data_IF_964437419997
#
_entry.id   IF_964437419997
#
_cell.length_a   1.000
_cell.length_b   1.000
_cell.length_c   1.000
_cell.angle_alpha   90.00
_cell.angle_beta   90.00
_cell.angle_gamma   90.00
#
_symmetry.space_group_name_H-M   'P 1'
#
loop_
_entity.id
_entity.type
_entity.pdbx_description
1 polymer ?
#
# COMPACT_ATOMS: atom_id res chain seq x y z
N UNK A 1 19.05 8.14 -20.80
CA UNK A 1 18.65 9.42 -19.78
C UNK A 1 18.82 9.20 -18.44
N UNK A 2 19.28 9.97 -18.08
CA UNK A 2 19.46 10.46 -16.43
C UNK A 2 17.80 10.77 -15.83
N UNK A 3 17.00 9.56 -15.29
CA UNK A 3 15.64 9.65 -14.51
C UNK A 3 16.01 10.78 -13.48
N UNK A 4 15.66 12.03 -13.29
CA UNK A 4 15.95 13.14 -12.32
C UNK A 4 14.77 12.97 -11.35
N UNK A 5 15.07 13.29 -9.63
CA UNK A 5 14.12 12.75 -8.75
C UNK A 5 14.44 13.96 -7.89
N UNK A 6 13.03 14.37 -7.18
CA UNK A 6 13.27 15.17 -6.20
C UNK A 6 13.32 14.62 -5.26
N UNK A 7 13.82 14.92 -4.21
CA UNK A 7 13.94 14.03 -2.52
C UNK A 7 14.39 15.15 -1.30
N UNK A 8 12.63 14.71 -0.79
CA UNK A 8 12.86 15.04 0.71
C UNK A 8 13.03 14.84 2.26
N UNK A 9 14.12 15.39 2.79
CA UNK A 9 14.44 14.71 3.66
C UNK A 9 13.48 15.53 5.40
N UNK A 10 13.30 14.95 6.00
CA UNK A 10 12.27 15.97 7.01
C UNK A 10 12.44 14.99 8.38
N UNK A 11 12.57 15.52 9.44
CA UNK A 11 12.74 15.42 10.83
C UNK A 11 11.74 15.54 12.00
N UNK A 12 10.88 14.76 12.47
CA UNK A 12 10.17 14.83 13.21
C UNK A 12 10.30 14.64 14.68
N UNK A 13 9.94 15.45 15.70
CA UNK A 13 9.96 15.34 17.31
C UNK A 13 8.71 15.23 17.92
N UNK A 14 8.60 14.00 18.82
CA UNK A 14 7.90 14.47 19.25
C UNK A 14 7.57 14.80 20.91
N UNK A 15 6.89 15.45 21.54
CA UNK A 15 7.07 15.86 23.26
C UNK A 15 7.74 14.77 24.22
N UNK A 16 7.83 14.10 23.99
CA UNK A 16 9.23 12.80 24.46
C UNK A 16 10.63 13.19 23.92
N UNK A 17 10.39 14.17 22.93
CA UNK A 17 11.74 13.84 22.04
C UNK A 17 12.43 12.88 21.58
N UNK A 18 11.32 12.13 21.08
CA UNK A 18 11.46 11.16 19.83
C UNK A 18 11.67 11.49 18.61
N UNK A 19 12.86 11.15 18.30
CA UNK A 19 13.15 11.13 16.57
C UNK A 19 12.88 10.35 16.12
N UNK A 20 11.80 11.02 14.39
CA UNK A 20 12.04 10.23 13.48
C UNK A 20 12.68 10.84 12.34
N UNK A 21 12.98 10.07 11.28
CA UNK A 21 13.39 11.01 9.99
C UNK A 21 12.60 10.21 9.03
N UNK A 22 12.38 11.16 8.14
CA UNK A 22 11.70 10.20 6.88
C UNK A 22 12.34 10.71 5.87
N UNK A 23 12.77 10.16 4.33
CA UNK A 23 12.81 10.46 3.49
C UNK A 23 11.93 10.28 2.25
N UNK A 24 11.51 11.01 1.21
CA UNK A 24 10.40 10.57 0.35
C UNK A 24 11.19 10.79 -1.08
N UNK A 25 11.03 10.13 -2.20
CA UNK A 25 11.15 10.78 -3.51
C UNK A 25 10.08 10.96 -4.43
N UNK A 26 10.64 11.67 -5.22
CA UNK A 26 9.15 12.50 -6.38
C UNK A 26 9.90 12.47 -7.71
N UNK A 27 8.44 12.06 -8.15
CA UNK A 27 8.97 12.82 -10.14
C UNK A 27 9.33 14.47 -9.65
N UNK A 28 9.87 14.66 -10.65
CA UNK A 28 10.19 16.33 -11.05
C UNK A 28 8.68 17.18 -10.56
N UNK A 29 7.79 16.73 -11.17
CA UNK A 29 6.33 17.33 -10.72
C UNK A 29 5.75 17.02 -9.50
N UNK A 30 6.11 16.85 -8.69
CA UNK A 30 6.16 16.53 -7.21
C UNK A 30 5.47 15.51 -6.81
N UNK A 31 5.00 14.18 -7.68
CA UNK A 31 4.33 12.98 -7.57
C UNK A 31 4.98 12.09 -6.88
N UNK A 32 4.66 11.39 -5.53
CA UNK A 32 5.13 10.70 -4.54
C UNK A 32 5.73 9.14 -5.40
N UNK A 33 6.49 8.53 -5.34
CA UNK A 33 7.25 7.63 -5.82
C UNK A 33 7.64 6.81 -4.75
N UNK A 34 8.18 7.17 -3.83
CA UNK A 34 8.82 6.16 -2.25
C UNK A 34 8.64 7.05 -1.49
N UNK A 35 8.36 6.25 0.37
CA UNK A 35 8.85 7.08 1.61
C UNK A 35 9.01 5.93 2.61
N UNK A 36 10.23 6.24 2.87
CA UNK A 36 10.99 5.53 4.24
C UNK A 36 10.73 6.62 5.17
N UNK A 37 10.77 5.86 6.34
CA UNK A 37 11.41 6.59 7.37
C UNK A 37 12.56 5.52 8.32
N UNK A 38 12.68 6.30 9.10
CA UNK A 38 14.06 6.02 10.24
C UNK A 38 13.56 5.82 12.02
N UNK A 39 14.09 5.38 13.07
CA UNK A 39 14.10 6.11 13.64
C UNK A 39 15.02 6.94 14.61
N UNK A 40 15.29 6.98 15.50
CA UNK A 40 16.58 7.96 15.88
C UNK A 40 17.75 7.15 16.13
N UNK A 41 18.28 5.96 15.58
CA UNK A 41 18.96 5.28 15.42
C UNK A 41 19.36 4.99 14.03
N UNK A 42 18.84 5.67 13.00
CA UNK A 42 18.60 5.27 11.99
C UNK A 42 18.09 4.00 10.92
N UNK A 43 17.77 3.35 12.31
CA UNK A 43 17.17 2.04 11.86
C UNK A 43 15.77 2.36 10.73
N UNK A 44 16.10 1.61 9.72
CA UNK A 44 14.47 1.39 9.13
C UNK A 44 13.02 1.03 9.66
N UNK A 45 12.24 1.57 9.71
CA UNK A 45 10.92 0.83 10.59
C UNK A 45 9.72 0.84 9.50
N UNK A 46 9.91 1.82 8.49
CA UNK A 46 8.82 1.90 7.17
C UNK A 46 9.43 2.26 5.84
N UNK A 47 8.79 1.41 4.92
CA UNK A 47 9.08 1.68 3.63
C UNK A 47 7.60 1.72 2.65
N UNK A 48 7.68 2.58 1.80
CA UNK A 48 6.23 2.67 0.90
C UNK A 48 6.47 3.23 -0.34
N UNK A 49 6.35 2.28 -1.51
CA UNK A 49 5.97 2.76 -3.20
C UNK A 49 4.49 3.18 -3.31
N UNK A 50 4.92 4.00 -4.22
CA UNK A 50 3.51 4.68 -4.59
C UNK A 50 3.14 4.73 -6.06
N UNK A 51 1.84 4.73 -6.73
CA UNK A 51 1.14 4.93 -8.24
C UNK A 51 1.25 6.57 -7.78
N UNK A 52 2.09 7.54 -8.02
CA UNK A 52 2.19 8.53 -7.88
C UNK A 52 1.18 9.54 -6.83
N UNK A 53 1.25 8.69 -5.70
CA UNK A 53 -0.29 9.42 -5.04
C UNK A 53 -0.40 8.39 -3.71
N UNK A 54 -0.12 9.35 -2.62
CA UNK A 54 -0.19 9.07 -1.19
C UNK A 54 -1.39 7.57 -1.16
N UNK A 55 -2.36 8.14 -1.56
CA UNK A 55 -4.02 7.58 -1.61
C UNK A 55 -3.63 5.47 -1.99
N UNK A 56 -2.99 5.93 -2.99
CA UNK A 56 -2.23 4.87 -3.60
C UNK A 56 -0.83 3.79 -3.14
N UNK A 57 -0.93 3.60 -2.30
CA UNK A 57 0.58 2.97 -2.08
C UNK A 57 0.55 1.47 -3.01
N UNK A 58 1.54 1.48 -3.12
CA UNK A 58 1.91 -0.04 -4.52
C UNK A 58 2.05 -1.13 -3.25
N UNK A 59 3.10 -1.06 -2.38
CA UNK A 59 3.91 -1.48 -1.20
C UNK A 59 3.92 -0.68 0.10
N UNK A 60 3.82 -1.54 1.34
CA UNK A 60 4.09 -0.80 2.33
C UNK A 60 4.55 -1.82 3.30
N UNK A 61 5.54 -1.27 3.60
CA UNK A 61 6.45 -2.51 4.65
C UNK A 61 6.72 -1.63 6.37
N UNK A 62 6.20 -2.62 6.97
CA UNK A 62 7.01 -2.34 8.03
C UNK A 62 7.58 -3.26 9.07
N UNK A 63 8.94 -2.44 9.41
CA UNK A 63 10.27 -3.20 9.94
C UNK A 63 10.16 -3.09 11.66
N UNK A 64 10.55 -4.18 12.42
CA UNK A 64 10.70 -4.25 13.73
C UNK A 64 12.25 -4.61 13.65
N UNK A 65 13.29 -4.07 14.18
CA UNK A 65 14.57 -4.66 14.15
C UNK A 65 15.20 -5.14 12.99
N UNK A 66 15.50 -3.84 12.45
CA UNK A 66 15.60 -4.43 10.67
C UNK A 66 14.84 -5.22 10.10
N UNK A 67 13.99 -6.10 10.71
CA UNK A 67 13.18 -7.35 9.84
C UNK A 67 11.27 -6.65 9.22
N UNK A 68 11.23 -7.33 8.57
CA UNK A 68 10.45 -6.91 7.60
C UNK A 68 9.09 -7.74 8.73
N UNK A 69 7.65 -6.96 9.20
CA UNK A 69 7.11 -7.74 10.03
C UNK A 69 6.01 -7.72 9.30
N UNK A 70 5.45 -6.39 8.62
CA UNK A 70 4.00 -6.73 8.02
C UNK A 70 4.63 -5.95 6.59
N UNK A 71 3.54 -6.30 5.60
CA UNK A 71 3.44 -6.04 4.21
C UNK A 71 2.58 -6.38 3.72
N UNK A 72 2.31 -5.19 2.80
CA UNK A 72 0.80 -4.48 2.19
C UNK A 72 0.97 -4.46 0.96
N UNK A 73 0.53 -5.23 -0.20
CA UNK A 73 0.91 -5.00 -1.43
C UNK A 73 -0.84 -4.58 -2.39
N UNK A 74 -0.84 -3.64 -2.91
CA UNK A 74 -1.60 -3.32 -3.89
C UNK A 74 -1.59 -3.09 -5.40
N UNK A 75 -2.62 -3.48 -5.96
CA UNK A 75 -2.65 -2.71 -7.37
C UNK A 75 -3.99 -2.10 -7.78
N UNK A 76 -3.68 -1.50 -8.13
CA UNK A 76 -4.91 -0.54 -8.54
C UNK A 76 -5.15 -0.10 -10.45
N UNK A 77 -6.96 -0.34 -10.46
CA UNK A 77 -6.73 -0.11 -12.04
C UNK A 77 -7.84 0.85 -12.02
N UNK A 78 -7.85 1.99 -12.90
CA UNK A 78 -8.73 3.21 -12.78
C UNK A 78 -9.24 3.66 -11.70
N UNK A 79 -7.97 3.99 -10.86
CA UNK A 79 -7.80 4.64 -8.91
C UNK A 79 -8.82 3.72 -8.15
N UNK A 80 -9.28 2.27 -8.21
CA UNK A 80 -9.70 1.81 -7.69
C UNK A 80 -8.60 0.54 -7.47
N UNK A 81 -8.83 0.03 -6.05
CA UNK A 81 -7.46 -0.91 -5.57
C UNK A 81 -8.54 -2.56 -5.88
N UNK A 82 -7.87 -3.12 -6.90
CA UNK A 82 -8.16 -4.40 -7.41
C UNK A 82 -7.56 -5.93 -6.45
N UNK A 83 -6.75 -5.44 -5.93
CA UNK A 83 -6.21 -6.70 -5.55
C UNK A 83 -5.41 -5.68 -4.20
N UNK A 84 -5.74 -6.58 -2.86
CA UNK A 84 -4.52 -6.33 -1.64
C UNK A 84 -4.47 -7.77 -1.15
N UNK A 85 -2.63 -7.64 -0.76
CA UNK A 85 -2.41 -8.91 -0.32
C UNK A 85 -1.90 -8.74 1.37
N UNK A 86 -1.88 -8.74 1.95
CA UNK A 86 -1.75 -8.84 3.36
C UNK A 86 -0.55 -9.63 3.81
N UNK A 87 0.63 -9.62 4.37
CA UNK A 87 1.81 -10.51 4.70
C UNK A 87 1.67 -9.90 6.28
N UNK A 88 1.85 -11.18 7.13
CA UNK A 88 2.71 -10.87 8.17
C UNK A 88 4.00 -11.55 8.46
N UNK A 89 5.17 -11.31 9.18
CA UNK A 89 5.82 -12.39 9.29
C UNK A 89 5.88 -13.50 8.37
N UNK A 90 6.46 -12.87 7.29
CA UNK A 90 6.89 -13.86 5.99
C UNK A 90 5.05 -14.59 5.54
N UNK A 91 4.28 -14.65 6.14
CA UNK A 91 2.95 -15.74 6.24
C UNK A 91 1.63 -14.99 5.92
N UNK A 92 1.10 -15.02 4.82
CA UNK A 92 0.13 -14.60 4.14
C UNK A 92 -0.99 -14.68 4.87
N UNK A 93 -1.69 -13.44 6.10
CA UNK A 93 -2.91 -13.84 6.14
C UNK A 93 -4.26 -13.35 5.44
N UNK A 94 -4.09 -12.64 4.71
CA UNK A 94 -5.41 -12.51 3.59
C UNK A 94 -4.61 -12.14 2.50
N UNK A 95 -5.81 -12.11 1.23
CA UNK A 95 -5.84 -11.89 -0.06
C UNK A 95 -7.14 -10.92 -0.46
N UNK A 96 -7.49 -10.22 -0.94
CA UNK A 96 -8.39 -9.80 -1.79
C UNK A 96 -8.16 -9.72 -3.13
N UNK A 97 -9.15 -9.89 -4.58
CA UNK A 97 -9.55 -9.87 -5.66
C UNK A 97 -10.96 -8.91 -5.36
N UNK A 98 -10.87 -7.87 -6.24
CA UNK A 98 -12.34 -6.99 -7.04
C UNK A 98 -11.80 -6.69 -8.34
N UNK A 99 -13.54 -6.38 -8.50
CA UNK A 99 -13.65 -6.17 -9.99
C UNK A 99 -14.83 -4.90 -9.53
N UNK A 100 -14.76 -4.11 -10.94
CA UNK A 100 -15.45 -2.89 -11.11
C UNK A 100 -16.30 -2.63 -12.20
N UNK A 101 -17.46 -2.10 -12.31
CA UNK A 101 -17.72 -1.64 -13.40
C UNK A 101 -18.08 -0.24 -13.52
N UNK A 102 -17.30 0.66 -14.03
CA UNK A 102 -16.85 2.09 -13.84
C UNK A 102 -16.73 2.22 -12.09
N UNK A 103 -17.29 3.14 -11.37
CA UNK A 103 -17.14 3.39 -9.98
C UNK A 103 -17.46 1.67 -9.13
N UNK A 104 -18.69 1.82 -9.69
CA UNK A 104 -19.25 0.47 -8.71
C UNK A 104 -18.88 -0.59 -8.99
N UNK A 105 -18.52 -1.12 -7.36
CA UNK A 105 -18.05 -2.85 -6.98
C UNK A 105 -18.67 -3.68 -7.55
N UNK A 106 -18.82 -4.58 -8.47
CA UNK A 106 -19.13 -5.30 -9.01
C UNK A 106 -18.94 -6.85 -8.24
N UNK A 107 -17.84 -7.17 -8.13
CA UNK A 107 -17.00 -8.46 -7.37
C UNK A 107 -16.06 -8.39 -6.53
N UNK A 108 -16.32 -8.87 -5.18
CA UNK A 108 -15.31 -9.08 -4.44
C UNK A 108 -14.95 -10.39 -3.50
N UNK A 109 -13.96 -10.71 -3.98
CA UNK A 109 -13.25 -12.14 -3.27
C UNK A 109 -12.10 -12.06 -2.22
N UNK A 110 -12.22 -12.95 -1.12
CA UNK A 110 -11.33 -12.58 0.03
C UNK A 110 -10.72 -14.45 0.40
N UNK A 111 -9.58 -14.62 0.19
CA UNK A 111 -8.54 -15.66 0.67
C UNK A 111 -8.04 -15.45 2.02
N UNK A 112 -7.78 -16.82 2.75
CA UNK A 112 -7.41 -16.83 3.95
C UNK A 112 -6.26 -17.30 3.67
N UNK A 113 -5.49 -17.13 4.66
CA UNK A 113 -3.56 -17.21 4.75
C UNK A 113 -3.38 -18.85 3.98
N UNK A 114 -4.69 -19.70 4.03
CA UNK A 114 -4.11 -21.38 3.36
C UNK A 114 -4.42 -20.89 1.68
N UNK A 115 -5.08 -19.76 1.02
CA UNK A 115 -5.42 -19.12 0.03
C UNK A 115 -7.02 -19.83 -0.16
N UNK A 116 -7.62 -20.03 0.51
CA UNK A 116 -8.94 -20.56 0.57
C UNK A 116 -10.13 -19.58 0.90
N UNK A 117 -10.40 -19.32 -0.46
CA UNK A 117 -11.81 -18.33 -0.55
C UNK A 117 -13.12 -18.66 0.74
N UNK A 118 -12.78 -17.05 1.42
CA UNK A 118 -13.59 -17.68 2.64
C UNK A 118 -14.72 -16.55 2.58
N UNK A 119 -14.75 -15.32 1.86
CA UNK A 119 -15.93 -14.73 1.52
C UNK A 119 -15.94 -14.56 -0.23
N UNK A 120 -16.84 -13.98 -0.64
CA UNK A 120 -17.28 -13.79 -1.66
C UNK A 120 -18.48 -13.13 -2.15
N UNK A 121 -18.49 -11.66 -2.42
CA UNK A 121 -20.03 -11.11 -2.96
C UNK A 121 -19.63 -10.62 -4.46
N UNK A 122 -20.99 -10.97 -5.17
CA UNK A 122 -21.35 -10.67 -6.27
C UNK A 122 -22.61 -9.37 -6.47
N UNK A 123 -22.66 -8.09 -7.23
CA UNK A 123 -23.58 -7.64 -7.33
C UNK A 123 -24.12 -8.13 -9.01
N UNK A 124 -25.21 -8.48 -9.25
CA UNK A 124 -25.88 -8.73 -10.48
C UNK A 124 -27.03 -7.94 -10.71
N UNK A 125 -27.15 -7.31 -11.81
CA UNK A 125 -27.57 -6.16 -12.40
C UNK A 125 -28.51 -6.92 -13.02
N UNK A 126 -29.99 -7.46 -12.72
CA UNK A 126 -31.08 -8.10 -13.40
C UNK A 126 -31.71 -6.88 -14.34
N UNK A 127 -31.10 -6.98 -15.34
CA UNK A 127 -31.96 -6.03 -16.81
C UNK A 127 -33.29 -6.16 -16.68
N UNK A 128 -34.36 -6.20 -15.92
CA UNK A 128 -35.49 -6.42 -16.14
C UNK A 128 -35.93 -5.09 -16.18
N UNK A 129 -35.81 -3.89 -17.13
CA UNK A 129 -36.68 -2.88 -17.70
C UNK A 129 -38.16 -3.57 -18.40
N UNK A 130 -39.05 -3.88 -18.16
CA UNK A 130 -40.67 -4.00 -18.60
C UNK A 130 -40.73 -2.68 -19.65
#
# INVERSE_FOLDING_TARGET
MRTDYLVKVAQFFNEKGEITKSVSKYTLDTLILERTYYNKNDILTYKATYDKSYNKPLKRISYRKGVAKYVWENKYENNNAIYTKYTRKNKMIYESQKKYKGDILIESKMYNSKGKLYNSSTIDFETKFL
#
